data_IF_260457137524
#
_entry.id   IF_260457137524
#
_cell.length_a   1.000
_cell.length_b   1.000
_cell.length_c   1.000
_cell.angle_alpha   90.00
_cell.angle_beta   90.00
_cell.angle_gamma   90.00
#
_symmetry.space_group_name_H-M   'P 1'
#
loop_
_entity.id
_entity.type
_entity.pdbx_description
1 polymer ?
#
# COMPACT_ATOMS: atom_id res chain seq x y z
N UNK A 1 14.86 -16.47 -35.43
CA UNK A 1 13.59 -16.54 -35.30
C UNK A 1 13.29 -14.98 -34.76
N UNK A 2 12.53 -14.16 -35.48
CA UNK A 2 11.89 -12.87 -35.43
C UNK A 2 10.77 -12.83 -34.65
N UNK A 3 10.65 -12.87 -32.94
CA UNK A 3 10.02 -12.93 -32.51
C UNK A 3 9.01 -11.76 -32.68
N UNK A 4 8.29 -11.29 -34.12
CA UNK A 4 7.34 -10.42 -33.82
C UNK A 4 6.23 -10.24 -33.10
N UNK A 5 6.33 -9.12 -31.94
CA UNK A 5 5.55 -8.60 -31.36
C UNK A 5 4.29 -8.65 -31.85
N UNK A 6 3.06 -8.94 -31.24
CA UNK A 6 1.58 -8.57 -31.86
C UNK A 6 1.13 -7.56 -30.96
N UNK A 7 1.59 -6.51 -31.79
CA UNK A 7 0.61 -5.47 -30.91
C UNK A 7 -0.87 -5.80 -30.44
N UNK A 8 -1.23 -6.37 -29.31
CA UNK A 8 -2.63 -6.92 -29.28
C UNK A 8 -3.10 -5.41 -28.67
N UNK A 9 -3.90 -4.93 -29.70
CA UNK A 9 -5.30 -3.99 -29.59
C UNK A 9 -5.39 -3.73 -28.18
N UNK A 10 -5.24 -3.31 -27.13
CA UNK A 10 -5.23 -2.74 -25.87
C UNK A 10 -7.42 -2.30 -25.85
N UNK A 11 -7.90 -3.42 -25.68
CA UNK A 11 -9.22 -2.96 -25.57
C UNK A 11 -9.63 -2.00 -24.34
N UNK A 12 -10.01 -0.95 -24.59
CA UNK A 12 -10.28 -0.05 -23.46
C UNK A 12 -11.82 -0.80 -22.94
N UNK A 13 -11.64 -0.43 -21.58
CA UNK A 13 -12.48 -0.73 -20.61
C UNK A 13 -12.54 0.21 -19.55
N UNK A 14 -14.16 -0.36 -19.22
CA UNK A 14 -14.86 0.65 -18.07
C UNK A 14 -14.83 0.32 -16.92
N UNK A 15 -13.41 0.65 -16.03
CA UNK A 15 -13.11 -0.01 -14.76
C UNK A 15 -13.78 0.61 -13.10
N UNK A 16 -14.42 0.08 -12.41
CA UNK A 16 -14.88 0.21 -11.46
C UNK A 16 -13.75 0.02 -9.79
N UNK A 17 -13.21 0.88 -9.78
CA UNK A 17 -12.19 0.88 -8.69
C UNK A 17 -13.07 0.78 -7.16
N UNK A 18 -13.28 -0.14 -6.14
CA UNK A 18 -14.09 0.52 -5.05
C UNK A 18 -13.08 0.17 -3.66
N UNK A 19 -12.80 1.16 -2.64
CA UNK A 19 -12.00 1.49 -1.78
C UNK A 19 -12.79 2.09 -0.32
N UNK A 20 -12.54 1.39 0.33
CA UNK A 20 -13.13 1.74 1.85
C UNK A 20 -11.89 2.81 2.48
N UNK A 21 -10.75 2.81 1.84
CA UNK A 21 -9.59 3.63 2.19
C UNK A 21 -9.32 3.89 0.63
N UNK A 22 -9.06 5.27 0.74
CA UNK A 22 -8.86 6.34 -0.89
C UNK A 22 -8.08 7.10 -0.22
N UNK A 23 -6.89 8.05 -1.26
CA UNK A 23 -6.48 9.40 -1.39
C UNK A 23 -7.72 10.23 -0.45
N UNK A 24 -7.36 11.36 0.35
CA UNK A 24 -6.49 11.69 0.77
C UNK A 24 -5.41 10.73 1.70
N UNK A 25 -6.37 10.03 2.28
CA UNK A 25 -5.82 9.04 3.14
C UNK A 25 -4.74 8.66 2.63
N UNK A 26 -3.30 8.41 3.53
CA UNK A 26 -1.92 7.71 3.41
C UNK A 26 -1.84 6.87 3.80
N UNK A 27 -2.26 5.35 3.35
CA UNK A 27 -1.70 4.35 3.41
C UNK A 27 -1.39 3.31 1.94
N UNK A 28 -0.74 2.07 2.68
CA UNK A 28 -0.27 1.51 1.20
C UNK A 28 -1.51 1.21 0.38
N UNK A 29 -2.37 0.39 0.48
CA UNK A 29 -4.06 0.65 -0.01
C UNK A 29 -4.39 1.65 -0.84
N UNK A 30 -4.21 2.93 -0.53
CA UNK A 30 -4.72 3.91 -0.71
C UNK A 30 -3.73 4.78 -1.83
N UNK A 31 -2.28 4.21 -1.78
CA UNK A 31 -1.35 4.98 -2.44
C UNK A 31 -1.44 3.75 -3.72
N UNK A 32 -1.46 2.13 -3.68
CA UNK A 32 -1.93 1.27 -4.58
C UNK A 32 -2.85 1.55 -4.88
N UNK A 33 -4.19 1.78 -4.72
CA UNK A 33 -5.41 1.93 -5.52
C UNK A 33 -5.35 3.64 -6.36
N UNK A 34 -4.34 4.48 -5.81
CA UNK A 34 -4.61 5.59 -6.83
C UNK A 34 -3.37 5.61 -7.71
N UNK A 35 -2.35 5.25 -7.29
CA UNK A 35 -1.57 4.50 -8.50
C UNK A 35 -2.42 3.65 -9.43
N UNK A 36 -3.27 2.66 -9.33
CA UNK A 36 -4.04 1.74 -10.10
C UNK A 36 -4.88 2.65 -11.19
N UNK A 37 -5.36 3.81 -10.80
CA UNK A 37 -5.95 4.54 -10.97
C UNK A 37 -5.60 5.61 -11.94
N UNK A 38 -4.40 5.95 -11.65
CA UNK A 38 -3.68 7.24 -12.49
C UNK A 38 -3.15 6.18 -13.13
N UNK A 39 -2.84 5.20 -13.48
CA UNK A 39 -1.98 4.19 -14.56
C UNK A 39 -2.87 3.36 -15.68
N UNK A 40 -4.41 2.91 -15.32
CA UNK A 40 -5.24 2.24 -16.11
C UNK A 40 -5.84 3.28 -16.93
N UNK A 41 -5.77 4.57 -16.04
CA UNK A 41 -6.47 5.74 -17.06
C UNK A 41 -5.28 6.31 -18.19
N UNK A 42 -4.05 6.53 -17.62
CA UNK A 42 -2.71 6.97 -18.49
C UNK A 42 -2.94 6.04 -20.01
N UNK A 43 -3.62 4.65 -19.53
CA UNK A 43 -3.61 3.92 -20.70
C UNK A 43 -4.18 3.60 -21.41
N UNK A 44 -5.66 4.98 -21.27
CA UNK A 44 -6.68 5.13 -21.95
C UNK A 44 -8.04 4.66 -21.17
N UNK A 45 -7.91 3.91 -20.07
CA UNK A 45 -9.13 3.00 -19.79
C UNK A 45 -9.95 4.35 -18.80
N UNK A 46 -11.40 3.76 -19.22
CA UNK A 46 -12.55 5.07 -18.10
C UNK A 46 -12.63 4.31 -16.98
N UNK A 47 -11.96 4.81 -16.35
CA UNK A 47 -11.60 4.62 -14.48
C UNK A 47 -12.49 5.35 -13.10
N UNK A 48 -13.26 4.61 -12.78
CA UNK A 48 -13.99 5.12 -11.54
C UNK A 48 -13.73 4.67 -10.24
N UNK A 49 -13.54 5.29 -9.49
CA UNK A 49 -13.30 5.20 -8.12
C UNK A 49 -14.46 5.52 -7.28
N UNK A 50 -14.53 4.24 -6.25
CA UNK A 50 -15.97 4.71 -5.16
C UNK A 50 -15.16 4.17 -4.08
N UNK A 51 -15.45 5.80 -3.42
CA UNK A 51 -14.35 5.88 -1.73
C UNK A 51 -15.53 6.41 -0.85
N UNK A 52 -15.55 6.11 0.41
CA UNK A 52 -15.77 7.16 0.98
C UNK A 52 -15.59 8.30 1.37
N UNK A 53 -16.67 9.59 1.29
CA UNK A 53 -16.25 10.85 1.27
C UNK A 53 -15.85 11.47 2.84
N UNK A 54 -15.38 12.32 2.09
CA UNK A 54 -14.42 13.06 3.07
C UNK A 54 -14.80 14.04 3.92
N UNK A 55 -15.70 14.66 3.68
CA UNK A 55 -17.22 15.87 4.00
C UNK A 55 -18.39 14.95 5.06
N UNK A 56 -18.40 13.91 4.15
CA UNK A 56 -19.90 13.17 5.04
C UNK A 56 -20.96 13.14 3.99
N UNK A 57 -20.79 14.00 3.00
CA UNK A 57 -21.81 14.03 2.07
C UNK A 57 -21.02 13.31 0.56
N UNK A 58 -22.18 13.03 -0.52
CA UNK A 58 -22.28 12.63 -1.40
C UNK A 58 -21.65 13.41 -2.48
N UNK A 59 -20.68 13.37 -3.08
CA UNK A 59 -20.09 13.94 -4.60
C UNK A 59 -19.48 13.52 -5.35
N UNK A 60 -19.00 13.95 -6.53
CA UNK A 60 -18.45 13.47 -7.23
C UNK A 60 -16.52 14.32 -7.88
N UNK A 61 -15.87 13.89 -7.90
CA UNK A 61 -14.79 14.83 -8.18
C UNK A 61 -13.73 14.02 -9.14
N UNK A 62 -13.44 15.40 -10.22
CA UNK A 62 -12.41 14.85 -11.34
C UNK A 62 -10.93 14.99 -10.63
N UNK A 63 -10.22 13.93 -10.49
CA UNK A 63 -8.62 13.72 -10.86
C UNK A 63 -8.17 13.43 -11.24
N UNK A 64 -7.40 14.37 -11.83
CA UNK A 64 -6.43 14.07 -13.35
C UNK A 64 -7.48 13.32 -14.56
N UNK A 65 -7.46 12.63 -15.02
CA UNK A 65 -8.51 12.31 -16.07
C UNK A 65 -9.43 11.01 -15.59
N UNK A 66 -9.17 11.00 -14.28
CA UNK A 66 -10.55 9.77 -13.92
C UNK A 66 -11.11 10.39 -12.68
N UNK A 67 -12.93 9.65 -12.73
CA UNK A 67 -13.75 10.11 -11.36
C UNK A 67 -13.56 9.45 -10.31
N UNK A 68 -14.03 10.13 -8.86
CA UNK A 68 -13.87 9.53 -7.73
C UNK A 68 -15.35 9.91 -7.08
N UNK A 69 -16.05 8.91 -7.29
CA UNK A 69 -17.63 9.34 -6.45
C UNK A 69 -17.43 8.96 -4.92
N UNK A 70 -17.08 9.92 -4.14
CA UNK A 70 -17.26 10.04 -3.04
C UNK A 70 -18.69 9.66 -2.01
N UNK A 71 -18.44 8.80 -1.16
CA UNK A 71 -19.62 8.28 -1.25
C UNK A 71 -20.40 8.80 0.26
N UNK A 72 -21.60 9.28 0.57
CA UNK A 72 -22.08 9.39 1.86
C UNK A 72 -21.69 8.64 2.98
N UNK A 73 -20.50 9.09 3.97
CA UNK A 73 -19.65 8.47 5.02
C UNK A 73 -20.20 9.06 6.74
N UNK A 74 -19.81 8.31 7.72
CA UNK A 74 -19.71 8.82 8.86
C UNK A 74 -18.36 8.68 9.62
N UNK A 75 -18.42 8.75 10.63
CA UNK A 75 -16.86 8.89 11.17
C UNK A 75 -16.74 8.02 11.71
N UNK A 76 -15.21 6.52 11.79
CA UNK A 76 -15.40 5.54 12.63
C UNK A 76 -15.12 6.31 14.37
N UNK A 77 -16.01 5.60 15.33
CA UNK A 77 -16.22 6.24 16.50
C UNK A 77 -14.63 6.09 17.10
N UNK A 78 -13.70 4.71 17.12
CA UNK A 78 -12.85 4.31 17.76
C UNK A 78 -11.25 5.00 17.02
N UNK A 79 -11.35 5.37 15.73
CA UNK A 79 -9.96 5.98 15.75
C UNK A 79 -9.82 7.45 15.95
N UNK A 80 -8.58 7.47 16.08
CA UNK A 80 -8.33 9.34 16.73
C UNK A 80 -8.07 10.19 15.17
N UNK A 81 -9.11 11.52 15.57
CA UNK A 81 -8.93 12.34 14.04
C UNK A 81 -7.43 12.77 13.90
N UNK A 82 -6.60 12.78 13.07
CA UNK A 82 -5.36 13.27 12.76
C UNK A 82 -5.59 14.41 12.00
N UNK A 83 -5.22 15.66 11.69
CA UNK A 83 -5.41 16.71 10.88
C UNK A 83 -4.23 16.74 9.91
N UNK A 84 -4.34 16.51 8.91
CA UNK A 84 -3.48 16.56 7.57
C UNK A 84 -3.59 18.15 6.79
N UNK A 85 -2.90 18.56 7.02
CA UNK A 85 -3.00 19.92 5.93
C UNK A 85 -2.85 19.67 4.40
N UNK A 86 -3.56 19.49 3.19
CA UNK A 86 -3.04 19.00 2.00
C UNK A 86 -3.10 20.21 0.75
N UNK A 87 -1.97 20.03 -0.11
CA UNK A 87 -0.45 21.21 -0.63
C UNK A 87 -1.93 22.13 -1.66
N UNK A 88 -3.07 21.62 -2.22
CA UNK A 88 -3.51 22.48 -3.37
C UNK A 88 -5.65 21.59 -2.72
N UNK A 89 -6.10 23.28 -3.39
CA UNK A 89 -7.39 22.72 -3.65
C UNK A 89 -7.46 22.24 -4.83
N UNK A 90 -8.89 21.17 -4.87
CA UNK A 90 -9.18 20.28 -5.79
C UNK A 90 -10.66 20.52 -6.40
N UNK A 91 -10.55 20.73 -7.83
CA UNK A 91 -12.07 20.96 -8.45
C UNK A 91 -12.95 19.76 -7.84
N UNK A 92 -14.41 20.16 -7.84
CA UNK A 92 -15.50 19.01 -7.79
C UNK A 92 -16.40 19.28 -9.02
N UNK A 93 -16.45 18.19 -9.66
CA UNK A 93 -17.47 18.40 -10.83
C UNK A 93 -19.02 18.62 -10.16
N UNK A 94 -18.92 19.54 -11.60
CA UNK A 94 -20.93 20.23 -11.05
C UNK A 94 -20.68 21.62 -10.41
N UNK A 95 -19.60 22.12 -10.24
CA UNK A 95 -19.30 23.75 -10.31
C UNK A 95 -19.23 24.10 -8.84
N UNK A 96 -18.01 24.72 -8.44
CA UNK A 96 -17.94 25.84 -7.40
C UNK A 96 -17.84 25.38 -5.84
N UNK A 97 -17.45 24.51 -5.91
CA UNK A 97 -17.00 24.04 -4.14
C UNK A 97 -15.81 23.44 -4.34
N UNK A 98 -14.89 24.60 -3.73
CA UNK A 98 -13.23 24.47 -3.66
C UNK A 98 -13.24 24.06 -2.26
N UNK A 99 -13.27 22.77 -2.35
CA UNK A 99 -12.38 21.99 -0.64
C UNK A 99 -11.57 22.72 -0.10
N UNK A 100 -11.72 23.55 0.85
CA UNK A 100 -11.00 24.76 1.66
C UNK A 100 -9.46 23.72 2.22
N UNK A 101 -8.09 23.87 2.40
CA UNK A 101 -7.17 23.56 2.70
C UNK A 101 -7.21 23.08 3.83
N UNK A 102 -8.10 23.04 4.32
CA UNK A 102 -7.92 22.73 6.08
C UNK A 102 -8.53 21.91 6.63
N UNK A 103 -9.38 20.71 5.72
CA UNK A 103 -10.03 19.40 6.97
C UNK A 103 -10.01 18.41 5.89
N UNK A 104 -9.24 18.13 6.12
CA UNK A 104 -8.73 16.34 6.02
C UNK A 104 -8.42 15.79 7.38
N UNK A 105 -9.70 15.14 7.95
CA UNK A 105 -9.83 14.73 9.12
C UNK A 105 -9.39 13.09 8.61
N UNK A 106 -8.23 12.68 9.03
CA UNK A 106 -7.47 11.75 8.79
C UNK A 106 -8.65 10.38 9.30
N UNK A 107 -9.37 10.80 10.02
CA UNK A 107 -10.26 9.53 10.87
C UNK A 107 -10.60 8.50 9.92
N UNK A 108 -10.50 7.60 10.36
CA UNK A 108 -11.29 6.31 9.34
C UNK A 108 -12.69 6.97 9.21
N UNK A 109 -13.27 6.48 7.93
CA UNK A 109 -14.80 6.99 7.47
C UNK A 109 -15.52 5.71 6.83
N UNK A 110 -16.48 5.39 6.70
CA UNK A 110 -17.17 4.55 6.53
C UNK A 110 -18.66 4.75 5.86
N UNK A 111 -18.65 4.35 4.78
CA UNK A 111 -19.90 4.35 4.03
C UNK A 111 -21.29 2.95 4.26
N UNK A 112 -21.97 3.85 4.80
CA UNK A 112 -23.09 2.09 5.57
C UNK A 112 -24.04 1.69 4.71
N UNK A 113 -24.30 2.57 3.23
CA UNK A 113 -25.06 2.13 2.64
C UNK A 113 -24.66 2.83 1.19
N UNK A 114 -23.69 2.16 0.94
CA UNK A 114 -23.17 3.08 -0.46
C UNK A 114 -23.74 2.66 -2.04
N UNK A 115 -24.82 0.82 -1.45
CA UNK A 115 -25.41 0.59 -2.92
C UNK A 115 -26.36 1.66 -3.47
N UNK A 116 -27.00 2.46 -2.82
CA UNK A 116 -27.88 3.26 -3.56
C UNK A 116 -26.84 4.46 -4.16
N UNK A 117 -26.05 4.96 -3.79
CA UNK A 117 -25.04 6.43 -4.68
C UNK A 117 -24.74 5.45 -5.44
N UNK A 118 -23.96 4.16 -5.50
CA UNK A 118 -23.57 3.41 -6.68
C UNK A 118 -24.67 3.29 -7.62
N UNK A 119 -25.50 2.59 -7.36
CA UNK A 119 -26.70 2.37 -8.52
C UNK A 119 -27.00 3.99 -8.82
N UNK A 120 -27.35 5.05 -8.28
CA UNK A 120 -27.20 6.17 -8.96
C UNK A 120 -26.37 6.83 -9.94
N UNK A 121 -25.19 6.62 -9.11
CA UNK A 121 -23.84 7.23 -10.02
C UNK A 121 -24.20 6.70 -11.67
N UNK A 122 -23.98 5.80 -11.41
CA UNK A 122 -24.41 4.56 -12.73
C UNK A 122 -25.32 4.57 -13.74
N UNK A 123 -26.29 5.13 -13.00
CA UNK A 123 -27.10 5.27 -13.75
C UNK A 123 -27.29 6.70 -14.49
N UNK A 124 -26.97 7.82 -13.75
CA UNK A 124 -26.94 8.68 -13.96
C UNK A 124 -26.14 9.69 -15.27
N UNK A 125 -24.59 8.35 -15.12
CA UNK A 125 -23.30 8.96 -16.18
C UNK A 125 -23.65 8.02 -16.83
N UNK A 126 -24.22 6.82 -17.10
CA UNK A 126 -24.32 5.69 -17.96
C UNK A 126 -22.91 4.92 -18.23
N UNK A 127 -22.43 5.05 -16.66
CA UNK A 127 -21.07 3.90 -16.61
C UNK A 127 -21.99 2.67 -15.83
N UNK A 128 -21.51 1.70 -16.99
CA UNK A 128 -21.51 0.53 -16.39
C UNK A 128 -19.71 -0.20 -16.64
N UNK A 129 -19.52 -0.76 -15.86
CA UNK A 129 -18.40 -1.06 -15.69
C UNK A 129 -18.07 -2.80 -16.37
N UNK A 130 -16.69 -2.77 -17.18
CA UNK A 130 -16.85 -4.13 -17.57
C UNK A 130 -16.17 -5.17 -16.36
N UNK A 131 -15.86 -4.27 -15.27
CA UNK A 131 -14.74 -5.26 -14.55
C UNK A 131 -15.50 -4.07 -13.20
N UNK A 132 -15.33 -4.74 -11.71
CA UNK A 132 -14.93 -3.96 -10.25
C UNK A 132 -13.99 -4.96 -9.95
N UNK A 133 -12.94 -4.01 -9.28
CA UNK A 133 -11.75 -4.25 -8.71
C UNK A 133 -11.88 -3.74 -7.56
N UNK A 134 -11.62 -4.15 -6.64
CA UNK A 134 -12.12 -4.29 -5.11
C UNK A 134 -11.02 -4.36 -4.04
N UNK A 135 -10.49 -3.29 -3.40
CA UNK A 135 -8.97 -2.92 -2.52
C UNK A 135 -9.33 -3.14 -1.23
N UNK A 136 -10.43 -3.20 -0.70
CA UNK A 136 -10.44 -3.50 1.00
C UNK A 136 -11.92 -4.13 0.82
N UNK A 137 -11.73 -5.10 2.00
CA UNK A 137 -13.12 -5.58 2.54
C UNK A 137 -13.98 -5.14 3.11
N UNK A 138 -14.66 -4.13 3.35
CA UNK A 138 -15.80 -3.33 3.71
C UNK A 138 -16.88 -2.96 2.89
N UNK A 139 -17.45 -1.97 3.36
CA UNK A 139 -18.79 -1.41 2.90
C UNK A 139 -18.80 -1.20 1.42
N UNK A 140 -18.00 -0.32 1.08
CA UNK A 140 -18.09 0.01 -0.07
C UNK A 140 -17.73 -1.56 -1.39
N UNK A 141 -16.59 -1.82 -0.63
CA UNK A 141 -16.18 -3.14 -1.25
C UNK A 141 -17.52 -4.37 -1.47
N UNK A 142 -18.15 -4.30 -0.26
CA UNK A 142 -19.45 -5.76 -0.55
C UNK A 142 -20.56 -5.03 -1.57
N UNK A 143 -20.85 -3.82 -1.28
CA UNK A 143 -22.08 -2.80 -2.32
C UNK A 143 -21.35 -3.28 -3.50
N UNK A 144 -20.11 -3.00 -4.29
CA UNK A 144 -19.82 -3.39 -5.42
C UNK A 144 -19.65 -4.46 -5.68
N UNK A 145 -19.60 -5.32 -5.41
CA UNK A 145 -19.66 -6.57 -4.83
C UNK A 145 -20.95 -7.01 -5.57
N UNK A 146 -22.05 -6.58 -4.84
CA UNK A 146 -23.83 -6.73 -4.71
C UNK A 146 -23.88 -6.09 -6.29
N UNK A 147 -23.49 -5.29 -6.45
CA UNK A 147 -23.79 -4.20 -7.59
C UNK A 147 -23.56 -5.23 -8.76
N UNK A 148 -22.26 -5.76 -9.08
CA UNK A 148 -21.15 -6.38 -9.89
C UNK A 148 -22.10 -7.76 -10.33
N UNK A 149 -22.61 -8.25 -9.31
CA UNK A 149 -23.46 -9.60 -9.18
C UNK A 149 -24.66 -9.44 -9.79
N UNK A 150 -25.55 -8.36 -9.57
CA UNK A 150 -26.64 -8.34 -10.13
C UNK A 150 -26.50 -7.80 -11.76
N UNK A 151 -25.63 -7.27 -12.02
CA UNK A 151 -25.29 -6.74 -13.57
C UNK A 151 -24.52 -7.91 -14.14
N UNK A 152 -24.20 -8.81 -13.68
CA UNK A 152 -23.70 -9.79 -14.27
C UNK A 152 -22.03 -9.06 -14.76
N UNK A 153 -21.41 -8.22 -14.08
CA UNK A 153 -19.67 -7.60 -14.02
C UNK A 153 -18.95 -8.64 -13.72
N UNK A 154 -17.65 -8.89 -13.78
CA UNK A 154 -16.84 -9.98 -13.11
C UNK A 154 -15.97 -8.98 -11.95
N UNK A 155 -15.68 -9.77 -10.74
CA UNK A 155 -14.97 -8.75 -9.94
C UNK A 155 -13.48 -9.67 -9.52
N UNK A 156 -12.80 -8.39 -9.37
CA UNK A 156 -11.37 -8.89 -8.99
C UNK A 156 -10.98 -7.92 -7.81
N UNK A 157 -10.77 -8.96 -6.61
CA UNK A 157 -10.27 -8.63 -5.24
C UNK A 157 -8.74 -8.56 -4.87
N UNK A 158 -8.05 -7.31 -4.74
CA UNK A 158 -7.15 -7.52 -4.05
C UNK A 158 -6.96 -7.50 -2.29
N UNK A 159 -6.67 -8.70 -1.86
CA UNK A 159 -6.44 -8.40 -0.13
C UNK A 159 -5.11 -7.82 -0.06
N UNK A 160 -5.26 -6.67 0.50
CA UNK A 160 -3.86 -6.04 1.74
C UNK A 160 -4.05 -5.94 3.03
N UNK A 161 -4.91 -6.57 3.30
CA UNK A 161 -5.31 -6.75 4.90
C UNK A 161 -4.54 -7.94 5.31
N UNK A 162 -3.73 -6.91 6.77
CA UNK A 162 -3.14 -8.23 7.19
C UNK A 162 -3.95 -7.90 8.88
N UNK A 163 -4.56 -9.07 9.45
CA UNK A 163 -4.98 -9.07 10.69
C UNK A 163 -4.58 -8.19 11.93
N UNK A 164 -3.23 -8.13 12.01
CA UNK A 164 -2.40 -7.06 13.01
C UNK A 164 -2.61 -5.71 12.61
N UNK A 165 -2.42 -5.77 11.19
CA UNK A 165 -2.94 -3.76 10.90
C UNK A 165 -4.35 -3.23 11.01
N UNK A 166 -5.07 -4.11 11.73
CA UNK A 166 -6.48 -3.63 11.67
C UNK A 166 -6.81 -3.64 13.13
N UNK A 167 -5.80 -4.08 13.80
CA UNK A 167 -6.34 -4.33 15.54
C UNK A 167 -5.64 -4.16 16.76
N UNK A 168 -4.01 -3.71 16.37
CA UNK A 168 -3.19 -3.81 17.37
C UNK A 168 -3.12 -2.08 17.43
N UNK A 169 -3.72 -1.40 16.71
CA UNK A 169 -4.26 0.32 17.82
C UNK A 169 -5.48 0.23 18.74
N UNK A 170 -6.01 -0.78 19.21
CA UNK A 170 -6.71 -1.51 20.11
C UNK A 170 -6.23 -1.96 21.40
N UNK A 171 -5.60 -1.48 22.20
CA UNK A 171 -4.35 -2.43 22.83
C UNK A 171 -5.52 -2.55 24.15
N UNK A 172 -6.76 -2.97 24.26
CA UNK A 172 -7.75 -2.91 25.21
C UNK A 172 -8.32 -4.38 24.90
N UNK A 173 -8.21 -4.74 23.57
CA UNK A 173 -8.32 -6.20 22.85
C UNK A 173 -7.67 -6.45 22.76
N UNK A 174 -6.05 -6.72 23.67
CA UNK A 174 -5.01 -7.54 22.91
C UNK A 174 -5.04 -9.16 23.81
N UNK A 175 -5.79 -8.98 25.01
CA UNK A 175 -6.01 -10.62 25.61
C UNK A 175 -6.75 -11.12 24.74
N UNK A 176 -7.61 -11.05 23.18
CA UNK A 176 -8.54 -11.44 22.58
C UNK A 176 -7.89 -11.33 21.18
N UNK A 177 -6.70 -10.79 20.87
CA UNK A 177 -5.67 -10.99 19.73
C UNK A 177 -6.47 -11.92 18.91
N UNK A 178 -5.54 -13.42 19.62
CA UNK A 178 -5.44 -14.32 18.87
C UNK A 178 -6.81 -14.82 18.29
N UNK A 179 -7.93 -14.81 18.79
CA UNK A 179 -9.61 -14.99 18.58
C UNK A 179 -9.52 -13.75 17.05
N UNK A 180 -9.70 -12.63 17.24
CA UNK A 180 -9.83 -11.51 16.65
C UNK A 180 -8.83 -12.19 14.99
N UNK A 181 -7.62 -11.59 15.52
CA UNK A 181 -7.33 -12.04 13.94
C UNK A 181 -7.18 -13.43 13.08
N UNK A 182 -7.34 -14.78 13.58
CA UNK A 182 -8.08 -15.73 13.32
C UNK A 182 -9.75 -15.56 12.74
N UNK A 183 -10.63 -14.75 13.70
CA UNK A 183 -12.22 -14.17 12.98
C UNK A 183 -11.59 -13.35 11.64
N UNK A 184 -10.77 -12.50 11.66
CA UNK A 184 -10.45 -11.50 10.40
C UNK A 184 -9.83 -12.22 9.17
N UNK A 185 -9.33 -12.93 9.59
CA UNK A 185 -8.65 -14.55 8.43
C UNK A 185 -9.63 -15.02 7.66
N UNK A 186 -11.03 -15.66 8.78
CA UNK A 186 -11.84 -16.52 8.08
C UNK A 186 -12.65 -15.15 7.64
N UNK A 187 -12.59 -14.16 7.94
CA UNK A 187 -13.70 -12.81 7.08
C UNK A 187 -13.11 -12.84 5.70
N UNK A 188 -11.59 -12.16 5.96
CA UNK A 188 -10.88 -11.51 4.41
C UNK A 188 -10.85 -12.78 3.74
N UNK A 189 -10.76 -14.39 4.16
CA UNK A 189 -10.64 -15.07 3.11
C UNK A 189 -12.43 -15.60 2.13
N UNK A 190 -13.44 -15.49 3.32
CA UNK A 190 -14.43 -15.31 2.70
C UNK A 190 -15.38 -14.26 1.90
N UNK A 191 -14.57 -13.12 2.26
CA UNK A 191 -14.84 -12.17 0.95
C UNK A 191 -14.27 -12.27 -0.15
N UNK A 192 -12.62 -13.05 -0.07
CA UNK A 192 -11.69 -13.14 -1.16
C UNK A 192 -12.30 -14.01 -2.08
N UNK A 193 -12.88 -15.36 -1.67
CA UNK A 193 -13.95 -16.44 -2.47
C UNK A 193 -15.21 -15.99 -2.89
N UNK A 194 -15.65 -14.23 -2.72
CA UNK A 194 -16.71 -14.09 -3.60
C UNK A 194 -16.34 -13.61 -5.04
N UNK A 195 -15.23 -13.23 -5.16
CA UNK A 195 -14.35 -12.99 -6.64
C UNK A 195 -14.36 -13.87 -7.58
N UNK A 196 -13.85 -13.39 -8.95
CA UNK A 196 -14.28 -14.00 -9.75
C UNK A 196 -12.23 -14.81 -10.37
N UNK A 197 -11.49 -13.26 -9.33
CA UNK A 197 -9.66 -13.51 -9.05
C UNK A 197 -9.96 -12.89 -8.30
N UNK A 198 -8.96 -13.24 -7.77
CA UNK A 198 -8.16 -13.31 -6.21
C UNK A 198 -6.62 -12.62 -6.40
N UNK A 199 -6.19 -11.47 -5.60
CA UNK A 199 -5.07 -11.31 -6.01
C UNK A 199 -4.38 -10.96 -3.91
N UNK A 200 -2.93 -11.16 -4.35
CA UNK A 200 -2.59 -10.15 -2.26
C UNK A 200 -1.16 -10.25 -3.04
N UNK A 201 -0.37 -8.93 -2.42
CA UNK A 201 0.62 -8.33 -2.76
C UNK A 201 1.83 -9.09 -2.68
N UNK A 202 1.86 -10.34 -1.40
CA UNK A 202 2.75 -11.14 -1.82
C UNK A 202 2.36 -12.91 -2.04
N UNK A 203 3.59 -14.00 -2.38
CA UNK A 203 2.87 -15.18 -1.89
C UNK A 203 2.75 -15.32 -0.58
N UNK A 204 3.53 -14.99 0.24
CA UNK A 204 3.21 -15.35 1.85
C UNK A 204 2.27 -14.84 2.28
N UNK A 205 1.13 -13.62 2.06
CA UNK A 205 0.48 -13.22 2.17
C UNK A 205 -0.78 -14.18 1.90
N UNK A 206 -0.79 -14.84 0.68
CA UNK A 206 -1.87 -15.92 0.18
C UNK A 206 -1.83 -17.29 0.93
N UNK A 207 -0.35 -17.56 1.32
CA UNK A 207 -0.15 -18.70 2.61
C UNK A 207 -0.70 -18.91 3.81
N UNK A 208 -0.83 -17.77 4.24
CA UNK A 208 -1.34 -17.11 4.94
C UNK A 208 -3.01 -17.46 5.36
N UNK A 209 -3.49 -16.81 4.25
CA UNK A 209 -4.80 -16.99 4.37
C UNK A 209 -5.42 -18.05 3.53
N UNK A 210 -4.87 -19.04 2.33
CA UNK A 210 -5.13 -20.50 1.83
C UNK A 210 -4.07 -21.01 2.33
N UNK A 211 -4.77 -22.04 3.38
CA UNK A 211 -3.88 -23.34 3.66
C UNK A 211 -3.51 -23.67 1.93
N UNK A 212 -4.61 -24.25 1.12
CA UNK A 212 -4.12 -24.94 -0.27
C UNK A 212 -4.80 -23.98 -1.29
N UNK A 213 -3.95 -22.55 -1.94
CA UNK A 213 -5.26 -21.96 -2.44
C UNK A 213 -5.40 -22.58 -4.19
N UNK A 214 -4.81 -23.96 -4.55
CA UNK A 214 -4.64 -24.28 -5.82
C UNK A 214 -6.18 -24.76 -5.45
N UNK A 215 -6.66 -25.01 -4.40
CA UNK A 215 -8.28 -26.04 -4.19
C UNK A 215 -9.15 -24.55 -4.45
N UNK A 216 -8.72 -23.90 -4.34
CA UNK A 216 -10.09 -22.35 -4.38
C UNK A 216 -10.74 -22.18 -6.08
N UNK A 217 -12.10 -22.27 -5.84
CA UNK A 217 -12.97 -22.47 -7.13
C UNK A 217 -12.52 -21.18 -7.93
N UNK A 218 -12.30 -20.16 -7.53
CA UNK A 218 -11.11 -19.16 -8.75
C UNK A 218 -9.80 -18.89 -8.55
N UNK A 219 -8.83 -18.51 -9.51
CA UNK A 219 -7.53 -18.27 -9.43
C UNK A 219 -7.07 -17.47 -8.00
N UNK A 220 -6.06 -17.62 -7.50
CA UNK A 220 -5.28 -16.43 -6.54
C UNK A 220 -3.88 -16.18 -7.11
N UNK A 221 -3.35 -15.56 -7.24
CA UNK A 221 -2.29 -14.64 -7.83
C UNK A 221 -1.65 -13.73 -6.54
N UNK A 222 -0.21 -14.19 -6.52
CA UNK A 222 0.43 -12.80 -5.91
C UNK A 222 1.02 -11.65 -6.91
N UNK A 223 0.16 -11.01 -7.25
CA UNK A 223 0.52 -9.51 -7.96
C UNK A 223 1.39 -8.39 -6.52
N UNK A 224 2.62 -7.97 -7.07
CA UNK A 224 3.36 -6.97 -6.40
C UNK A 224 2.25 -5.39 -6.44
N UNK A 225 2.08 -5.16 -5.35
CA UNK A 225 1.57 -3.42 -5.59
C UNK A 225 2.45 -2.53 -6.65
N UNK A 226 3.96 -2.90 -7.08
CA UNK A 226 4.49 -2.09 -7.78
C UNK A 226 4.78 -0.96 -7.34
N UNK A 227 6.66 -0.68 -7.95
CA UNK A 227 6.88 0.88 -6.80
C UNK A 227 6.92 1.79 -8.45
N UNK A 228 6.92 2.86 -8.62
CA UNK A 228 7.53 3.98 -9.55
C UNK A 228 8.56 4.05 -10.13
N UNK A 229 9.55 3.17 -10.47
CA UNK A 229 11.01 3.30 -11.29
C UNK A 229 11.32 4.45 -11.77
N UNK A 230 10.46 5.11 -12.38
CA UNK A 230 10.82 6.70 -13.01
C UNK A 230 11.34 7.22 -11.99
N UNK A 231 9.93 7.55 -11.15
CA UNK A 231 10.03 8.42 -10.01
C UNK A 231 11.13 7.94 -8.76
N UNK A 232 11.28 6.91 -8.26
CA UNK A 232 12.12 6.17 -7.33
C UNK A 232 13.26 5.66 -7.95
N UNK A 233 14.38 6.70 -7.91
CA UNK A 233 15.96 6.43 -8.48
C UNK A 233 16.89 6.63 -8.11
N UNK A 234 18.25 6.29 -7.88
CA UNK A 234 19.29 5.84 -7.55
C UNK A 234 20.25 7.36 -7.25
N UNK A 235 19.27 8.79 -7.63
CA UNK A 235 20.03 9.86 -7.67
C UNK A 235 20.30 10.25 -6.12
N UNK A 236 21.19 11.46 -6.30
CA UNK A 236 21.49 11.94 -4.89
C UNK A 236 20.57 13.41 -4.77
N UNK A 237 19.75 13.33 -3.47
CA UNK A 237 18.96 14.37 -3.21
C UNK A 237 19.93 15.62 -3.68
N UNK A 238 19.43 17.20 -3.70
CA UNK A 238 19.80 18.56 -3.91
C UNK A 238 20.11 18.75 -2.92
N UNK A 239 21.44 19.64 -2.94
CA UNK A 239 21.62 20.34 -1.59
C UNK A 239 20.65 20.81 -0.95
N UNK A 240 19.68 21.89 -1.00
CA UNK A 240 18.84 22.35 -0.49
C UNK A 240 18.07 21.71 -0.09
N UNK A 241 17.77 20.49 -0.20
CA UNK A 241 17.21 19.06 0.96
C UNK A 241 17.26 19.36 1.94
N UNK A 242 19.19 18.66 1.94
CA UNK A 242 19.66 18.77 3.41
C UNK A 242 19.46 20.37 4.41
N UNK A 243 19.62 21.78 3.24
CA UNK A 243 19.31 22.61 4.14
C UNK A 243 17.62 22.94 4.73
N UNK A 244 17.31 22.72 4.04
CA UNK A 244 15.45 22.48 4.08
C UNK A 244 14.68 21.98 5.53
N UNK A 245 15.74 20.55 5.91
CA UNK A 245 15.49 19.83 6.77
C UNK A 245 16.89 19.83 7.84
N UNK A 246 17.49 20.82 8.02
CA UNK A 246 18.64 20.56 8.98
C UNK A 246 19.19 19.15 9.10
N UNK A 247 19.38 18.63 7.55
CA UNK A 247 20.10 17.43 7.59
C UNK A 247 21.54 17.36 7.35
N UNK A 248 22.77 16.61 8.16
CA UNK A 248 23.86 16.38 7.87
C UNK A 248 24.39 15.38 6.48
N UNK A 249 25.16 16.52 5.49
CA UNK A 249 25.44 16.13 4.28
C UNK A 249 26.50 14.88 4.59
N UNK A 250 27.60 14.95 5.60
CA UNK A 250 28.75 14.16 5.67
C UNK A 250 28.36 13.32 6.20
N UNK A 251 27.50 12.63 6.93
CA UNK A 251 27.19 11.98 7.92
C UNK A 251 26.10 10.59 7.49
N UNK A 252 26.64 9.39 8.27
CA UNK A 252 25.28 8.15 7.54
C UNK A 252 24.36 8.24 8.07
N UNK A 253 23.28 8.08 7.51
CA UNK A 253 21.61 8.62 7.62
C UNK A 253 21.14 7.00 7.83
N UNK A 254 20.65 6.51 8.90
CA UNK A 254 19.90 5.43 9.53
C UNK A 254 18.38 6.19 9.20
N UNK A 255 17.88 5.71 7.71
CA UNK A 255 16.48 6.10 8.06
C UNK A 255 15.25 5.01 7.96
N UNK A 256 13.90 5.75 8.63
CA UNK A 256 13.19 5.06 8.72
C UNK A 256 12.03 5.59 8.24
N UNK A 257 11.07 4.98 7.56
CA UNK A 257 9.90 5.92 6.47
C UNK A 257 8.55 4.87 7.07
N UNK A 258 7.55 5.61 7.53
CA UNK A 258 6.41 4.61 8.12
C UNK A 258 5.45 5.23 8.77
N UNK A 259 4.50 5.03 8.96
CA UNK A 259 3.53 4.94 10.54
C UNK A 259 4.39 5.10 11.70
N UNK A 260 4.35 6.03 12.34
CA UNK A 260 4.92 6.05 14.12
C UNK A 260 3.97 5.84 15.04
N UNK A 261 3.66 4.18 15.02
CA UNK A 261 2.82 3.15 15.43
C UNK A 261 3.18 2.33 16.32
N UNK A 262 3.30 1.69 17.72
CA UNK A 262 3.62 0.53 18.36
C UNK A 262 4.00 -0.29 17.86
N UNK A 263 3.17 -0.69 16.64
CA UNK A 263 3.34 -2.06 15.56
C UNK A 263 4.41 -1.91 14.68
N UNK A 264 4.75 -1.03 14.93
CA UNK A 264 6.38 -0.18 13.78
C UNK A 264 7.46 -0.53 14.57
N UNK A 265 7.84 -1.05 15.81
CA UNK A 265 8.29 -1.39 16.73
C UNK A 265 9.47 -0.19 16.29
N UNK A 266 9.46 1.06 16.54
CA UNK A 266 10.58 2.09 15.75
C UNK A 266 11.05 2.39 17.47
N UNK A 267 10.70 2.12 18.50
CA UNK A 267 11.23 1.99 19.80
C UNK A 267 12.62 0.82 19.48
N UNK A 268 12.72 -0.37 19.13
CA UNK A 268 14.14 -1.30 18.99
C UNK A 268 14.76 -0.82 18.25
N UNK A 269 14.15 -0.16 17.33
CA UNK A 269 15.39 0.64 15.62
C UNK A 269 16.30 1.44 16.63
N UNK A 270 15.13 2.51 18.25
CA UNK A 270 15.81 3.96 18.29
C UNK A 270 17.41 3.23 19.19
N UNK A 271 16.18 1.79 20.11
CA UNK A 271 17.74 0.85 21.28
C UNK A 271 18.97 0.31 20.23
N UNK A 272 18.60 0.08 19.05
CA UNK A 272 19.64 -0.40 17.86
C UNK A 272 20.50 0.66 17.72
N UNK A 273 19.88 1.67 17.45
CA UNK A 273 20.58 3.01 16.82
C UNK A 273 21.55 3.62 18.23
N UNK A 274 20.89 3.59 19.19
CA UNK A 274 22.04 3.59 20.35
C UNK A 274 23.00 3.25 21.04
N UNK A 275 22.90 1.51 20.58
CA UNK A 275 23.81 0.35 20.15
C UNK A 275 25.43 1.11 19.42
N UNK A 276 24.68 1.22 17.99
CA UNK A 276 25.68 1.62 17.26
C UNK A 276 26.47 3.12 17.68
N UNK A 277 25.80 3.84 17.85
CA UNK A 277 26.11 4.90 18.34
C UNK A 277 27.54 5.06 19.54
N UNK A 278 27.15 4.27 20.50
CA UNK A 278 28.42 3.72 21.42
C UNK A 278 29.89 3.10 20.53
N UNK A 279 29.58 2.69 18.91
CA UNK A 279 30.95 2.25 18.50
C UNK A 279 30.84 3.81 17.60
N UNK A 280 30.23 4.74 17.01
CA UNK A 280 30.30 5.23 15.67
C UNK A 280 29.29 6.51 16.28
N UNK A 281 29.92 7.57 16.76
CA UNK A 281 28.92 8.62 16.92
C UNK A 281 28.49 9.47 16.13
N UNK A 282 29.09 8.83 14.80
CA UNK A 282 28.78 10.06 13.98
C UNK A 282 27.36 9.49 13.49
N UNK A 283 26.43 8.29 13.41
CA UNK A 283 25.36 8.36 12.62
C UNK A 283 24.04 9.37 13.40
N UNK A 284 23.47 9.04 11.84
CA UNK A 284 21.96 9.91 12.19
C UNK A 284 21.08 9.08 11.58
N UNK A 285 19.98 8.84 12.97
CA UNK A 285 18.54 8.34 12.94
C UNK A 285 17.48 9.07 12.19
N UNK A 286 17.04 9.59 11.10
CA UNK A 286 15.65 9.83 10.60
C UNK A 286 14.42 9.24 10.49
N UNK A 287 14.06 9.41 11.14
CA UNK A 287 11.75 9.10 11.05
C UNK A 287 11.22 9.82 10.32
N UNK A 288 10.93 9.77 9.32
CA UNK A 288 9.91 9.92 8.62
C UNK A 288 8.35 9.39 8.46
N UNK A 289 7.12 10.34 8.91
CA UNK A 289 6.38 9.43 9.13
C UNK A 289 5.78 10.21 10.56
N UNK A 290 4.25 10.06 11.02
CA UNK A 290 3.62 10.54 11.83
C UNK A 290 3.12 9.45 12.46
N UNK A 291 2.45 9.03 13.84
CA UNK A 291 1.80 8.53 14.39
C UNK A 291 1.17 8.70 16.53
N UNK A 292 0.74 7.55 16.37
CA UNK A 292 0.19 7.27 17.74
C UNK A 292 1.55 7.63 19.09
N UNK A 293 2.58 7.08 18.58
CA UNK A 293 3.44 6.50 19.26
C UNK A 293 4.87 7.62 19.60
N UNK A 294 4.58 8.55 18.86
CA UNK A 294 5.91 9.36 18.74
C UNK A 294 6.08 10.33 19.69
N UNK A 295 5.08 10.46 20.50
CA UNK A 295 5.32 11.11 21.86
C UNK A 295 6.27 10.23 22.94
N UNK A 296 5.69 8.72 22.60
CA UNK A 296 6.84 7.67 23.80
C UNK A 296 7.98 7.55 22.84
N UNK A 297 8.04 7.80 21.66
CA UNK A 297 10.01 7.61 21.09
C UNK A 297 10.44 8.93 21.29
N UNK A 298 10.25 9.77 21.24
CA UNK A 298 10.30 11.29 21.29
C UNK A 298 10.97 11.10 22.91
N UNK A 299 10.64 10.93 24.20
CA UNK A 299 10.63 10.71 25.15
C UNK A 299 11.85 9.67 25.48
N UNK A 300 11.47 8.18 24.59
CA UNK A 300 12.44 7.25 25.02
C UNK A 300 14.14 8.16 24.37
N UNK A 301 14.00 8.72 23.18
CA UNK A 301 15.32 9.58 22.84
C UNK A 301 15.97 10.51 23.40
N UNK A 302 15.50 10.95 24.15
CA UNK A 302 15.64 12.02 25.56
C UNK A 302 16.17 11.30 26.53
N UNK A 303 15.57 10.17 27.15
CA UNK A 303 16.22 9.47 28.00
C UNK A 303 17.33 8.70 27.88
N UNK A 304 17.43 8.27 27.00
CA UNK A 304 18.66 7.54 26.39
C UNK A 304 20.08 8.86 25.74
N UNK A 305 19.80 9.87 26.25
CA UNK A 305 20.49 11.16 25.43
C UNK A 305 21.10 11.08 24.16
N UNK A 306 20.10 10.65 23.44
CA UNK A 306 20.55 10.43 21.68
C UNK A 306 19.71 11.44 21.02
N UNK A 307 19.28 12.87 21.80
CA UNK A 307 18.43 13.59 21.06
C UNK A 307 19.32 14.45 19.46
N UNK A 308 20.24 14.42 19.87
CA UNK A 308 21.42 15.12 18.45
C UNK A 308 21.69 14.11 17.84
N UNK A 309 21.09 12.82 17.47
CA UNK A 309 21.44 12.02 17.02
C UNK A 309 20.17 11.07 16.09
N UNK A 310 18.87 11.50 16.19
CA UNK A 310 17.66 11.31 16.25
C UNK A 310 16.74 12.45 16.11
N UNK A 311 16.46 12.61 14.56
CA UNK A 311 14.82 13.45 13.44
C UNK A 311 13.78 12.96 13.74
N UNK A 312 13.10 13.44 13.69
CA UNK A 312 11.35 13.02 13.74
C UNK A 312 11.16 14.14 12.52
N UNK A 313 10.68 13.94 11.06
CA UNK A 313 10.38 14.45 10.03
C UNK A 313 9.20 15.31 10.03
N UNK A 314 8.21 14.31 10.66
CA UNK A 314 6.79 14.08 10.19
C UNK A 314 6.32 13.32 9.06
N UNK A 315 5.38 13.37 8.52
CA UNK A 315 4.54 13.52 7.34
C UNK A 315 5.18 13.56 6.22
N UNK A 316 5.85 13.06 5.23
CA UNK A 316 6.82 13.75 4.00
C UNK A 316 6.01 13.25 2.61
N UNK A 317 5.66 13.90 1.63
CA UNK A 317 4.93 13.13 0.43
C UNK A 317 6.40 14.02 -0.61
N UNK A 318 5.13 13.80 -1.84
CA UNK A 318 6.01 13.95 -3.15
C UNK A 318 7.64 13.75 -3.26
N UNK A 319 8.18 14.50 -3.92
CA UNK A 319 9.42 14.54 -3.85
C UNK A 319 10.00 14.81 -2.93
N UNK A 320 10.12 15.23 -1.92
CA UNK A 320 10.24 15.17 -0.40
C UNK A 320 10.43 13.83 0.02
N UNK A 321 9.48 12.57 -0.16
CA UNK A 321 10.04 11.76 0.53
C UNK A 321 10.27 10.76 -0.29
N UNK A 322 10.84 11.03 -1.48
CA UNK A 322 11.70 10.55 -2.13
C UNK A 322 13.31 10.90 -1.87
N UNK A 323 13.21 12.10 -1.91
CA UNK A 323 14.87 12.52 -1.23
C UNK A 323 15.43 11.94 0.11
N UNK A 324 13.85 11.64 0.48
CA UNK A 324 14.13 11.00 1.97
C UNK A 324 15.02 9.81 1.80
N UNK A 325 14.05 8.84 0.81
CA UNK A 325 14.89 7.86 0.44
C UNK A 325 16.28 7.66 -0.11
N UNK A 326 16.85 8.75 -1.06
CA UNK A 326 17.70 9.23 -1.59
C UNK A 326 18.90 9.68 -0.31
N UNK A 327 18.83 10.26 0.38
CA UNK A 327 19.63 10.69 1.36
C UNK A 327 20.00 9.48 2.58
N UNK A 328 18.82 8.25 2.46
CA UNK A 328 19.85 7.05 3.32
C UNK A 328 21.11 6.67 2.73
N UNK A 329 21.73 6.38 4.17
CA UNK A 329 23.03 5.47 4.09
C UNK A 329 22.06 4.10 4.02
N UNK A 330 21.15 3.72 4.83
CA UNK A 330 20.67 2.51 5.05
C UNK A 330 19.29 2.86 5.43
N UNK A 331 18.40 1.99 4.87
CA UNK A 331 16.96 2.00 5.29
C UNK A 331 16.25 1.07 5.93
N UNK A 332 15.81 1.36 7.50
CA UNK A 332 15.81 -0.15 8.52
C UNK A 332 14.39 -0.27 8.97
N UNK A 333 13.83 -1.03 8.92
CA UNK A 333 12.44 -1.08 9.52
C UNK A 333 12.07 -2.11 10.86
N UNK A 334 11.99 -2.11 11.50
CA UNK A 334 11.86 -3.19 12.88
C UNK A 334 10.30 -3.75 12.94
N UNK A 335 9.56 -3.47 11.98
CA UNK A 335 8.21 -3.69 11.76
C UNK A 335 8.07 -5.25 11.65
N UNK A 336 7.30 -5.58 12.04
CA UNK A 336 7.20 -7.16 12.01
C UNK A 336 5.65 -7.69 11.22
N UNK A 337 4.89 -6.62 10.80
CA UNK A 337 3.54 -6.50 10.32
C UNK A 337 3.36 -5.84 8.98
N UNK A 338 4.14 -6.07 8.17
CA UNK A 338 4.38 -5.45 6.72
C UNK A 338 3.82 -6.50 5.83
N UNK A 339 2.86 -6.40 4.76
CA UNK A 339 2.03 -7.27 4.18
C UNK A 339 2.82 -7.10 2.97
N UNK A 340 3.17 -6.13 2.50
CA UNK A 340 4.40 -6.38 1.11
C UNK A 340 5.55 -5.16 1.83
N UNK A 341 5.36 -4.56 2.08
CA UNK A 341 6.18 -3.42 2.65
C UNK A 341 7.14 -2.34 1.50
N UNK A 342 6.06 -1.57 1.41
CA UNK A 342 6.17 -1.01 0.06
C UNK A 342 7.37 0.16 0.29
N UNK A 343 7.75 0.45 1.63
CA UNK A 343 8.95 1.01 1.82
C UNK A 343 10.37 0.78 1.74
N UNK A 344 10.41 -0.28 1.80
CA UNK A 344 11.81 -1.43 1.59
C UNK A 344 11.62 -1.33 -0.61
N UNK A 345 10.58 -1.44 -1.10
CA UNK A 345 10.55 -1.12 -2.41
C UNK A 345 11.28 0.16 -3.15
N UNK A 346 10.84 0.84 -1.88
CA UNK A 346 11.12 2.48 -2.49
C UNK A 346 12.56 2.70 -2.32
N UNK A 347 12.81 2.00 -1.14
CA UNK A 347 14.27 2.39 -0.47
C UNK A 347 15.36 1.43 -1.44
N UNK A 348 14.94 0.10 -2.08
CA UNK A 348 15.84 -0.37 -3.09
C UNK A 348 15.68 0.31 -4.19
N UNK A 349 14.49 0.86 -4.70
CA UNK A 349 14.37 1.79 -5.93
C UNK A 349 15.35 2.90 -5.79
N UNK A 350 15.53 3.07 -4.67
CA UNK A 350 16.73 4.61 -4.84
C UNK A 350 18.09 3.85 -3.96
N UNK A 351 18.25 2.60 -4.44
CA UNK A 351 20.06 2.06 -4.41
C UNK A 351 19.85 1.84 -3.17
N UNK A 352 19.31 2.32 -1.83
CA UNK A 352 19.45 1.39 -0.88
C UNK A 352 19.61 0.53 -0.57
N UNK A 353 20.81 -0.04 1.02
CA UNK A 353 20.69 -1.13 1.86
C UNK A 353 19.31 -1.55 2.41
N UNK A 354 18.55 -2.33 2.54
CA UNK A 354 17.43 -2.51 3.68
C UNK A 354 18.30 -3.08 5.13
N UNK A 355 17.66 -3.29 5.87
CA UNK A 355 17.58 -3.93 7.28
C UNK A 355 15.67 -4.28 7.03
N UNK A 356 15.29 -5.28 7.44
CA UNK A 356 14.42 -5.66 7.96
C UNK A 356 14.32 -7.07 9.48
N UNK A 357 12.98 -7.22 9.42
CA UNK A 357 12.71 -8.16 10.74
C UNK A 357 12.75 -9.64 9.72
N UNK A 358 13.02 -10.62 10.23
CA UNK A 358 12.58 -11.79 9.67
C UNK A 358 11.51 -12.58 9.68
N UNK A 359 9.99 -11.90 9.20
CA UNK A 359 8.85 -11.87 9.05
C UNK A 359 7.92 -12.04 7.93
N UNK A 360 6.90 -12.11 7.76
CA UNK A 360 6.05 -11.76 6.34
C UNK A 360 6.52 -11.71 5.58
N UNK A 361 6.36 -10.47 4.02
CA UNK A 361 6.61 -10.50 3.23
C UNK A 361 7.86 -9.39 2.99
N UNK A 362 8.34 -9.49 4.04
CA UNK A 362 9.98 -8.38 4.18
C UNK A 362 11.00 -9.40 3.46
N UNK A 363 11.08 -10.41 3.26
CA UNK A 363 11.72 -12.02 3.08
C UNK A 363 11.73 -11.75 1.35
N UNK A 364 10.97 -11.51 0.61
CA UNK A 364 10.48 -11.71 -0.51
C UNK A 364 11.36 -10.25 -1.60
N UNK A 365 11.63 -8.92 -0.37
CA UNK A 365 12.24 -7.56 -0.77
C UNK A 365 13.54 -7.54 -0.32
N UNK A 366 13.57 -7.77 0.56
CA UNK A 366 15.15 -7.79 1.35
C UNK A 366 15.71 -9.79 1.78
N UNK A 367 16.38 -9.60 0.76
CA UNK A 367 17.26 -11.11 0.91
C UNK A 367 18.12 -10.98 1.53
N UNK A 368 18.09 -11.63 3.06
CA UNK A 368 19.56 -11.60 3.58
C UNK A 368 21.10 -11.91 2.65
N UNK A 369 21.54 -10.96 3.04
CA UNK A 369 23.19 -11.13 2.70
C UNK A 369 23.58 -10.68 1.04
N UNK A 370 22.22 -10.55 0.41
CA UNK A 370 22.33 -10.07 -1.16
C UNK A 370 21.96 -8.87 -1.32
N UNK A 371 20.71 -7.80 -0.62
CA UNK A 371 20.67 -6.65 -0.73
C UNK A 371 20.70 -5.86 0.86
N UNK A 372 20.35 -6.64 1.68
CA UNK A 372 20.84 -6.28 2.82
C UNK A 372 20.48 -7.32 4.09
N UNK A 373 20.02 -6.90 5.18
CA UNK A 373 19.63 -8.07 6.67
C UNK A 373 18.66 -8.39 6.84
N UNK A 374 18.19 -9.56 7.10
CA UNK A 374 17.46 -10.07 7.96
C UNK A 374 17.42 -10.27 9.29
N UNK A 375 17.04 -9.56 9.90
CA UNK A 375 17.13 -9.93 11.64
C UNK A 375 15.40 -10.54 12.27
N UNK A 376 16.42 -11.44 13.62
CA UNK A 376 14.62 -11.18 14.08
C UNK A 376 14.25 -10.01 15.19
N UNK A 377 12.55 -10.59 15.27
CA UNK A 377 11.90 -9.73 15.57
C UNK A 377 12.57 -9.18 17.02
N UNK A 378 12.41 -7.74 17.11
CA UNK A 378 13.00 -7.18 18.44
C UNK A 378 14.69 -7.48 18.78
N UNK A 379 15.00 -8.06 18.18
CA UNK A 379 16.22 -8.74 18.26
C UNK A 379 17.35 -7.00 18.25
N UNK A 380 17.34 -6.15 19.28
CA UNK A 380 18.59 -5.02 19.00
C UNK A 380 19.42 -5.21 18.83
N UNK A 381 20.54 -6.32 19.12
CA UNK A 381 21.89 -6.60 18.54
C UNK A 381 22.28 -6.74 17.57
N UNK A 382 21.50 -8.11 17.03
CA UNK A 382 21.57 -8.26 15.22
C UNK A 382 21.09 -6.96 14.82
N UNK A 383 20.03 -5.80 14.87
CA UNK A 383 19.88 -4.89 14.16
C UNK A 383 20.75 -4.07 14.05
N UNK A 384 21.71 -3.49 15.70
CA UNK A 384 22.62 -2.92 15.42
C UNK A 384 23.78 -3.41 14.70
N UNK A 385 24.26 -4.63 14.89
CA UNK A 385 25.23 -4.86 14.26
C UNK A 385 25.35 -4.82 12.69
N UNK A 386 23.91 -5.29 11.95
CA UNK A 386 23.82 -5.08 10.51
C UNK A 386 23.85 -3.33 9.82
N UNK A 387 23.83 -2.76 11.02
CA UNK A 387 23.48 -0.59 10.68
C UNK A 387 25.10 -0.58 10.63
N UNK A 388 25.76 -1.68 11.51
CA UNK A 388 27.19 -1.08 11.70
C UNK A 388 27.72 -1.66 10.61
N UNK A 389 27.56 -2.65 10.22
CA UNK A 389 28.22 -3.53 8.87
C UNK A 389 28.35 -2.79 8.00
N UNK A 390 27.18 -2.13 7.40
CA UNK A 390 26.34 -1.55 6.61
C UNK A 390 27.24 -0.19 6.21
N UNK A 391 27.46 0.46 7.66
CA UNK A 391 27.72 1.66 7.60
C UNK A 391 29.67 1.42 7.71
N UNK A 392 30.11 0.52 7.96
CA UNK A 392 31.66 0.67 8.19
C UNK A 392 31.95 -0.43 6.92
N UNK A 393 31.50 -0.89 5.93
CA UNK A 393 31.83 -1.22 4.58
C UNK A 393 31.16 -0.95 3.26
N UNK A 394 31.69 0.37 3.01
CA UNK A 394 31.16 1.09 1.59
C UNK A 394 30.83 0.04 0.78
N UNK A 395 31.86 -0.91 0.64
CA UNK A 395 31.84 -1.91 -0.73
C UNK A 395 30.76 -3.37 -0.51
N UNK A 396 30.09 -3.54 0.58
CA UNK A 396 29.25 -3.98 0.85
C UNK A 396 28.06 -3.48 0.78
N UNK A 397 28.61 -2.09 0.97
CA UNK A 397 27.03 -1.04 0.77
C UNK A 397 26.46 -1.00 -1.09
N UNK A 398 27.67 -1.00 -1.59
CA UNK A 398 27.48 -1.30 -3.00
C UNK A 398 26.88 -1.41 -3.23
N UNK A 399 27.30 -3.20 -3.23
CA UNK A 399 26.89 -4.77 -3.62
C UNK A 399 25.78 -4.81 -3.38
N UNK A 400 25.15 -4.47 -2.30
CA UNK A 400 23.32 -4.78 -1.43
C UNK A 400 22.65 -3.76 -2.63
N UNK A 401 23.49 -2.41 -3.04
CA UNK A 401 22.83 -1.84 -3.56
C UNK A 401 22.58 -1.70 -4.77
N UNK A 402 23.40 -2.54 -5.59
CA UNK A 402 23.44 -2.94 -6.88
C UNK A 402 22.54 -4.50 -7.30
N UNK A 403 22.62 -5.09 -5.78
CA UNK A 403 21.76 -6.34 -6.27
C UNK A 403 20.05 -5.99 -5.43
N UNK A 404 19.96 -4.65 -4.79
CA UNK A 404 18.39 -4.30 -4.76
C UNK A 404 17.81 -3.45 -6.13
N UNK A 405 18.87 -2.91 -6.55
CA UNK A 405 18.43 -2.47 -8.07
C UNK A 405 18.06 -3.35 -9.13
N UNK A 406 18.64 -5.10 -8.70
CA UNK A 406 17.78 -5.76 -9.90
C UNK A 406 17.08 -6.67 -9.10
N UNK A 407 16.72 -7.09 -8.22
CA UNK A 407 15.62 -7.34 -7.17
C UNK A 407 14.17 -6.09 -7.69
N UNK A 408 14.38 -4.84 -7.35
CA UNK A 408 13.20 -4.23 -7.62
C UNK A 408 12.57 -4.39 -9.25
N UNK A 409 13.55 -4.44 -10.40
CA UNK A 409 13.06 -4.66 -11.53
C UNK A 409 12.00 -5.43 -11.67
N UNK A 410 11.56 -6.51 -11.18
CA UNK A 410 10.23 -7.47 -11.03
C UNK A 410 9.25 -7.00 -10.15
N UNK A 411 9.19 -5.34 -9.33
CA UNK A 411 7.99 -4.77 -8.79
C UNK A 411 8.13 -3.28 -9.23
N UNK A 412 8.23 -3.27 -10.55
CA UNK A 412 7.67 -1.91 -11.87
C UNK A 412 6.51 -2.01 -11.69
N UNK A 413 5.88 -0.70 -11.39
CA UNK A 413 4.55 -0.18 -11.88
C UNK A 413 3.72 -0.68 -12.52
N UNK A 414 4.70 -0.35 -13.86
CA UNK A 414 4.42 -0.79 -15.07
C UNK A 414 3.89 -1.94 -15.65
N UNK A 415 4.77 -3.16 -14.99
CA UNK A 415 4.47 -4.44 -15.08
C UNK A 415 3.93 -4.77 -14.04
N UNK A 416 3.32 -4.49 -13.14
CA UNK A 416 1.92 -4.63 -12.13
C UNK A 416 0.51 -4.08 -12.84
N UNK A 417 0.50 -3.20 -13.44
CA UNK A 417 -0.21 -2.85 -14.44
C UNK A 417 -0.91 -3.84 -15.24
N UNK A 418 0.14 -3.86 -16.13
CA UNK A 418 0.02 -4.76 -17.41
C UNK A 418 -0.47 -6.34 -17.05
N UNK A 419 -0.16 -6.78 -15.43
CA UNK A 419 -0.88 -7.81 -14.83
C UNK A 419 -1.76 -7.33 -14.41
N UNK A 420 -2.33 -6.70 -14.07
CA UNK A 420 -3.83 -6.15 -13.81
C UNK A 420 -4.69 -6.28 -14.95
N UNK A 421 -4.41 -6.07 -16.42
CA UNK A 421 -4.89 -5.68 -17.42
C UNK A 421 -5.14 -7.15 -17.72
N UNK A 422 -4.06 -7.97 -17.66
CA UNK A 422 -4.37 -9.35 -18.05
C UNK A 422 -5.57 -10.09 -17.35
N UNK A 423 -5.33 -9.81 -16.11
CA UNK A 423 -6.64 -10.34 -15.25
C UNK A 423 -7.57 -10.08 -15.39
N UNK A 424 -7.93 -8.56 -15.80
CA UNK A 424 -9.54 -8.03 -15.85
C UNK A 424 -9.66 -8.91 -17.19
N UNK A 425 -8.90 -8.91 -18.34
CA UNK A 425 -9.53 -9.38 -20.07
C UNK A 425 -9.93 -10.64 -19.52
N UNK A 426 -9.20 -11.26 -18.95
CA UNK A 426 -9.02 -13.22 -18.46
C UNK A 426 -10.79 -13.01 -18.19
N UNK A 427 -11.30 -12.26 -16.70
CA UNK A 427 -12.25 -12.27 -16.05
C UNK A 427 -13.46 -11.88 -16.82
N UNK A 428 -13.13 -10.77 -18.23
CA UNK A 428 -14.04 -10.08 -18.66
C UNK A 428 -14.67 -11.65 -19.87
N UNK A 429 -13.42 -12.00 -20.61
CA UNK A 429 -13.66 -13.07 -21.10
C UNK A 429 -13.95 -14.09 -20.70
N UNK A 430 -13.87 -14.81 -19.65
CA UNK A 430 -14.53 -15.85 -18.95
C UNK A 430 -16.31 -15.74 -18.59
N UNK A 431 -16.31 -14.48 -18.02
CA UNK A 431 -17.65 -13.95 -18.19
C UNK A 431 -18.65 -13.77 -19.10
N UNK A 432 -18.18 -13.61 -20.16
CA UNK A 432 -18.74 -13.87 -21.85
C UNK A 432 -19.35 -15.37 -22.03
N UNK A 433 -18.58 -15.94 -21.15
CA UNK A 433 -18.37 -17.30 -21.81
C UNK A 433 -19.56 -18.21 -20.67
N UNK A 434 -19.55 -17.69 -19.64
CA UNK A 434 -20.42 -18.08 -18.65
C UNK A 434 -22.62 -18.27 -19.12
N UNK A 435 -22.89 -19.19 -19.14
CA UNK A 435 -24.23 -18.95 -19.03
C UNK A 435 -25.30 -17.70 -18.57
N UNK A 436 -26.00 -17.24 -19.11
CA UNK A 436 -26.18 -16.28 -18.51
C UNK A 436 -27.70 -16.60 -17.76
N UNK A 437 -28.52 -17.40 -18.16
CA UNK A 437 -29.69 -17.48 -17.24
C UNK A 437 -29.45 -19.28 -16.88
N UNK A 438 -30.33 -19.59 -15.94
CA UNK A 438 -30.34 -21.42 -15.93
C UNK A 438 -31.00 -22.06 -16.71
N UNK A 439 -31.68 -21.87 -17.81
CA UNK A 439 -32.06 -22.13 -19.17
C UNK A 439 -30.49 -22.65 -19.86
N UNK A 440 -29.69 -21.38 -20.24
CA UNK A 440 -28.40 -22.00 -20.85
C UNK A 440 -27.71 -22.85 -20.04
N UNK A 441 -27.73 -22.72 -18.66
CA UNK A 441 -27.23 -23.69 -17.94
C UNK A 441 -27.50 -25.07 -17.99
N UNK A 442 -29.06 -25.54 -18.14
CA UNK A 442 -29.42 -26.66 -18.45
C UNK A 442 -29.17 -27.35 -20.40
N UNK A 443 -29.42 -26.31 -20.55
CA UNK A 443 -28.90 -26.92 -22.45
C UNK A 443 -28.13 -27.01 -22.44
N UNK A 444 -26.93 -26.59 -21.72
CA UNK A 444 -25.77 -26.66 -22.15
C UNK A 444 -25.22 -28.11 -21.24
N UNK A 445 -25.68 -28.59 -19.89
CA UNK A 445 -25.84 -29.81 -19.59
C UNK A 445 -26.17 -31.06 -20.19
N UNK A 446 -27.19 -30.78 -20.94
CA UNK A 446 -28.10 -31.57 -21.50
C UNK A 446 -27.02 -31.86 -22.98
N UNK A 447 -26.09 -31.08 -23.47
CA UNK A 447 -25.44 -31.19 -24.95
C UNK A 447 -24.15 -31.74 -24.37
N UNK A 448 -24.01 -32.52 -23.19
CA UNK A 448 -22.48 -33.22 -22.93
C UNK A 448 -23.39 -34.65 -21.94
#
# INVERSE_FOLDING_TARGET
MKFAAKSAIIKLMKIAIASDLFWPMINGISVFSKNLAEQMTARGHEVVVFAPSQTGDYYVEEVDDYRVVRLSSTNFPFYPNQTETLPEPRKIAGGRITVPRIYLHNGYRLSLLPIREIRKFCKENNFMPDVSHIQLQLFVGQAMIDFSRRHNIPVVITNHSSPENLFDNLKMLAPLSPIINRTVLLYTKRFALQADYATMPTQQAIERHFRNPEKAKMPIKAVSNGIDLSRFTPEKPPKEFFEKFDLPQNLPIVMNIGRVDAEKHISTLILAVNEVLKNNKKAQLVIVGDGTDRPNLENLVYKLGISKNVRFMGTQLGEDLVNFHRAATVFVSASPTETQGIVFLEAAACGKPVIGVDVGAVKEICQDGINGFLCETDNIEQIAESISKILDNKQLAADFSKNGLEIIKQHDLNFTISKFEEIYNFVIEKKKQEPRNWLEKLSRKLKK
#
